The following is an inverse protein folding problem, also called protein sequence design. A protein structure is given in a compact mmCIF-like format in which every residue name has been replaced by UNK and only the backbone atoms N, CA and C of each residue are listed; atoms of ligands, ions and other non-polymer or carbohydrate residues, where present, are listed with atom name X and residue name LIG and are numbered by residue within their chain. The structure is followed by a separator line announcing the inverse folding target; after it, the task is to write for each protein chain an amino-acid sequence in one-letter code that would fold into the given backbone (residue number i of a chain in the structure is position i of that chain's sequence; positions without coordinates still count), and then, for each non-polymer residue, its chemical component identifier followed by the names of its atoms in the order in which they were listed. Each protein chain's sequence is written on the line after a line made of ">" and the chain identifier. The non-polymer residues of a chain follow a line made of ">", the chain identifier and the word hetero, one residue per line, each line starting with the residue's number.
data_IF_731419618432
#
_entry.id   IF_731419618432
#
_cell.length_a   1.000
_cell.length_b   1.000
_cell.length_c   1.000
_cell.angle_alpha   90.00
_cell.angle_beta   90.00
_cell.angle_gamma   90.00
#
_symmetry.space_group_name_H-M   'P 1'
#
loop_
_entity.id
_entity.type
_entity.pdbx_description
1 polymer ?
#
# COMPACT_ATOMS: atom_id res chain seq x y z
N UNK A 1 -8.45 6.23 0.64
CA UNK A 1 -8.18 4.90 1.53
C UNK A 1 -7.40 3.91 0.37
N UNK A 2 -8.39 3.72 -1.06
CA UNK A 2 -8.12 2.49 -1.50
C UNK A 2 -7.01 2.93 -2.43
N UNK A 3 -6.39 3.70 -2.90
CA UNK A 3 -5.52 3.70 -3.26
C UNK A 3 -3.70 3.66 -2.67
N UNK A 4 -3.91 3.64 -1.01
CA UNK A 4 -2.67 3.05 -0.01
C UNK A 4 -3.03 1.45 -0.03
N UNK A 5 -4.23 0.72 -0.11
CA UNK A 5 -4.09 -0.87 -0.40
C UNK A 5 -3.66 -1.29 -1.10
N UNK A 6 -3.68 -0.56 -2.45
CA UNK A 6 -3.71 -1.05 -3.86
C UNK A 6 -2.07 -0.46 -4.04
N UNK A 7 -1.67 0.41 -3.50
CA UNK A 7 0.18 0.69 -3.11
C UNK A 7 0.87 -0.51 -2.43
N UNK A 8 0.08 -1.26 -1.60
CA UNK A 8 0.69 -2.04 -0.51
C UNK A 8 0.74 -3.70 -1.43
N UNK A 9 -0.20 -3.29 -2.18
CA UNK A 9 -0.15 -5.02 -3.18
C UNK A 9 -0.92 -5.83 -2.56
N UNK A 10 -2.40 -5.39 -1.90
CA UNK A 10 -3.23 -6.33 -1.77
C UNK A 10 -3.67 -7.42 -2.69
N UNK A 11 -3.90 -8.78 -1.95
CA UNK A 11 -4.31 -9.51 -3.13
C UNK A 11 -5.37 -9.23 -4.23
N UNK A 12 -5.08 -9.42 -5.31
CA UNK A 12 -6.10 -8.97 -6.65
C UNK A 12 -5.73 -7.64 -6.76
N UNK A 13 -4.95 -6.60 -6.30
CA UNK A 13 -4.47 -5.65 -7.14
C UNK A 13 -3.73 -5.34 -8.00
N UNK A 14 -3.85 -3.78 -8.30
CA UNK A 14 -2.84 -4.04 -10.03
C UNK A 14 -1.38 -3.90 -9.04
N UNK A 15 -1.23 -3.63 -8.14
CA UNK A 15 0.36 -3.18 -7.49
C UNK A 15 0.95 -4.99 -7.68
N UNK A 16 0.34 -5.65 -7.14
CA UNK A 16 0.51 -7.21 -6.43
C UNK A 16 1.26 -7.98 -7.95
N UNK A 17 0.76 -7.61 -9.02
CA UNK A 17 0.95 -8.00 -10.45
C UNK A 17 2.73 -6.99 -10.97
N UNK A 18 2.70 -6.52 -10.18
CA UNK A 18 4.15 -5.58 -10.19
C UNK A 18 5.20 -5.66 -9.70
N UNK A 19 4.86 -5.42 -8.09
CA UNK A 19 5.63 -5.18 -7.29
C UNK A 19 6.22 -6.85 -6.76
N UNK A 20 5.43 -7.28 -6.46
CA UNK A 20 5.87 -9.18 -5.74
C UNK A 20 6.83 -9.49 -7.06
N UNK A 21 6.51 -9.83 -8.18
CA UNK A 21 7.45 -10.57 -8.84
C UNK A 21 8.55 -9.45 -9.38
N UNK A 22 8.97 -8.42 -8.91
CA UNK A 22 10.34 -7.60 -9.04
C UNK A 22 11.20 -7.64 -7.90
N UNK A 23 10.15 -8.02 -6.64
CA UNK A 23 11.10 -8.48 -5.69
C UNK A 23 11.47 -9.99 -5.55
N UNK A 24 11.22 -10.37 -6.13
CA UNK A 24 11.70 -12.42 -6.35
C UNK A 24 12.16 -11.72 -6.86
N UNK A 25 12.30 -11.96 -7.87
CA UNK A 25 13.39 -11.60 -9.33
C UNK A 25 14.63 -10.94 -8.83
N UNK A 26 14.61 -9.64 -8.13
CA UNK A 26 15.93 -8.89 -7.43
C UNK A 26 16.20 -9.70 -6.76
N UNK A 27 15.50 -10.65 -5.34
CA UNK A 27 16.29 -12.04 -4.06
C UNK A 27 16.91 -12.98 -5.36
N UNK A 28 16.50 -13.03 -6.32
CA UNK A 28 16.85 -14.30 -6.78
C UNK A 28 18.11 -14.15 -7.82
N UNK A 29 18.20 -12.47 -8.37
CA UNK A 29 19.39 -12.41 -8.71
C UNK A 29 21.00 -11.88 -8.24
N UNK A 30 20.02 -11.72 -6.80
CA UNK A 30 21.39 -10.91 -6.21
C UNK A 30 22.18 -11.66 -5.62
N UNK A 31 23.57 -11.66 -5.78
CA UNK A 31 24.49 -12.68 -5.04
C UNK A 31 25.12 -11.97 -4.41
N UNK A 32 24.81 -10.60 -3.55
CA UNK A 32 25.40 -10.13 -2.30
C UNK A 32 24.47 -9.87 -1.03
N UNK A 33 24.72 -10.35 0.36
CA UNK A 33 23.75 -10.37 1.45
C UNK A 33 23.13 -8.92 1.42
N UNK A 34 24.03 -7.78 1.36
CA UNK A 34 24.11 -6.69 1.52
C UNK A 34 22.44 -5.70 0.48
N UNK A 35 22.93 -6.57 -0.96
CA UNK A 35 21.72 -6.35 -1.69
C UNK A 35 20.01 -6.74 -1.04
N UNK A 36 20.03 -8.08 -0.59
CA UNK A 36 18.95 -8.92 -0.34
C UNK A 36 18.38 -7.82 0.98
N UNK A 37 19.30 -7.63 2.35
CA UNK A 37 19.07 -6.63 3.29
C UNK A 37 18.24 -5.69 2.81
N UNK A 38 19.21 -4.86 1.86
CA UNK A 38 18.66 -3.64 1.59
C UNK A 38 17.01 -3.72 0.89
N UNK A 39 16.63 -4.53 0.26
CA UNK A 39 15.28 -4.33 -0.53
C UNK A 39 14.64 -4.91 0.40
N UNK A 40 14.97 -5.71 1.30
CA UNK A 40 13.47 -6.12 2.27
C UNK A 40 13.62 -5.11 3.25
N UNK A 41 14.02 -4.05 3.82
CA UNK A 41 14.06 -3.15 4.37
C UNK A 41 13.52 -2.25 3.57
N UNK A 42 13.43 -1.60 2.28
CA UNK A 42 13.23 -0.90 1.53
C UNK A 42 11.59 -1.24 1.78
N UNK A 43 11.25 -2.93 1.34
CA UNK A 43 9.91 -3.26 1.30
C UNK A 43 9.18 -3.05 2.71
N UNK A 44 9.78 -3.38 3.86
CA UNK A 44 9.27 -3.06 5.40
C UNK A 44 8.86 -1.67 5.53
N UNK A 45 10.10 -0.65 5.31
CA UNK A 45 9.79 0.82 5.44
C UNK A 45 8.73 1.52 4.67
N UNK A 46 8.20 1.08 2.98
CA UNK A 46 7.56 1.46 2.42
C UNK A 46 5.90 0.59 2.79
N UNK A 47 5.93 -0.16 3.94
CA UNK A 47 4.80 -0.86 4.23
C UNK A 47 4.18 -0.09 5.40
N UNK A 48 5.30 0.15 6.30
CA UNK A 48 5.06 1.02 7.63
C UNK A 48 4.68 2.29 7.34
N UNK A 49 5.58 3.13 6.38
CA UNK A 49 4.84 4.31 5.89
C UNK A 49 3.43 4.10 5.49
N UNK A 50 3.00 3.54 4.67
CA UNK A 50 1.91 3.55 4.05
C UNK A 50 0.65 3.08 5.22
N UNK A 51 0.70 2.16 6.22
CA UNK A 51 0.12 1.83 7.27
C UNK A 51 -0.18 2.78 8.54
N UNK A 52 1.77 3.66 8.61
CA UNK A 52 1.31 5.07 9.70
C UNK A 52 0.47 5.54 9.12
N UNK A 53 0.91 6.16 7.71
CA UNK A 53 -0.72 7.20 7.19
C UNK A 53 -1.95 7.17 6.90
N UNK A 54 -2.36 5.83 6.39
CA UNK A 54 -3.67 4.94 6.93
C UNK A 54 -4.12 5.20 8.20
N UNK A 55 -3.56 4.71 9.31
CA UNK A 55 -4.09 5.01 10.69
C UNK A 55 -4.08 6.40 10.99
N UNK A 56 -3.33 7.74 10.80
CA UNK A 56 -3.35 8.57 11.13
C UNK A 56 -4.67 9.87 10.70
N UNK A 57 -4.82 8.81 8.94
CA UNK A 57 -6.26 9.58 8.63
C UNK A 57 -7.20 9.03 8.89
N UNK A 58 -7.54 7.79 9.13
CA UNK A 58 -8.77 7.27 9.99
C UNK A 58 -8.88 7.37 11.34
N UNK A 59 -8.24 7.29 12.25
CA UNK A 59 -8.12 7.93 13.66
C UNK A 59 -8.55 9.55 13.54
N UNK A 60 -7.73 10.33 12.73
CA UNK A 60 -8.48 11.80 12.63
C UNK A 60 -9.57 12.16 12.69
N UNK A 61 -10.19 11.07 11.12
CA UNK A 61 -11.16 11.30 10.46
C UNK A 61 -12.78 11.08 11.67
N UNK A 62 -11.87 10.18 12.50
CA UNK A 62 -13.09 9.88 13.49
C UNK A 62 -13.50 10.31 14.70
N UNK A 63 -12.10 11.44 15.04
CA UNK A 63 -12.03 12.67 15.93
C UNK A 63 -12.33 13.89 15.56
N UNK A 64 -12.66 13.77 14.17
CA UNK A 64 -12.98 15.55 13.81
C UNK A 64 -14.97 15.22 13.97
N UNK A 65 -15.26 14.40 14.89
CA UNK A 65 -16.26 14.84 15.52
C UNK A 65 -16.66 15.56 16.79
N UNK A 66 -17.21 17.12 15.60
CA UNK A 66 -18.44 17.93 15.84
C UNK A 66 -18.39 19.21 15.19
N UNK A 67 -17.30 19.89 14.55
CA UNK A 67 -16.99 21.27 13.99
C UNK A 67 -17.61 21.18 12.86
N UNK A 68 -16.85 20.29 11.99
CA UNK A 68 -16.64 20.75 10.81
C UNK A 68 -17.51 19.44 9.82
N UNK A 69 -18.60 20.22 8.88
CA UNK A 69 -18.86 18.64 7.90
C UNK A 69 -18.10 18.73 7.06
N UNK A 70 -17.00 18.46 6.31
CA UNK A 70 -16.70 18.31 5.25
C UNK A 70 -17.29 17.84 4.19
N UNK A 71 -18.22 18.05 3.22
CA UNK A 71 -19.14 18.04 2.32
C UNK A 71 -18.37 17.68 1.00
N UNK A 72 -17.58 16.20 0.18
CA UNK A 72 -17.13 16.69 -1.20
C UNK A 72 -18.34 16.42 -2.13
N UNK A 73 -19.18 17.38 -2.43
CA UNK A 73 -19.93 17.83 -3.36
C UNK A 73 -19.92 17.80 -4.95
N UNK A 74 -18.76 18.22 -5.08
CA UNK A 74 -18.01 18.17 -6.78
C UNK A 74 -18.28 17.05 -6.91
N UNK A 75 -19.32 17.05 -8.11
CA UNK A 75 -19.64 15.64 -9.07
C UNK A 75 -18.61 15.10 -9.90
N UNK A 76 -17.84 16.21 -10.59
CA UNK A 76 -16.33 16.16 -11.39
C UNK A 76 -15.47 15.35 -10.60
N UNK A 77 -14.90 15.75 -9.17
CA UNK A 77 -14.56 14.47 -8.57
C UNK A 77 -14.13 13.66 -7.81
N UNK A 78 -16.05 13.64 -8.31
CA UNK A 78 -16.47 12.12 -7.90
C UNK A 78 -16.26 11.32 -8.59
N UNK A 79 -16.41 11.94 -10.18
CA UNK A 79 -16.64 10.92 -11.42
C UNK A 79 -14.89 10.71 -11.13
N UNK A 80 -14.19 11.42 -11.25
CA UNK A 80 -12.63 11.57 -11.12
C UNK A 80 -12.45 10.11 -10.42
N UNK A 81 -12.58 10.36 -9.00
CA UNK A 81 -12.01 9.05 -8.18
C UNK A 81 -12.54 7.66 -8.91
N UNK A 82 -13.73 8.05 -9.49
CA UNK A 82 -14.27 6.60 -9.82
C UNK A 82 -14.27 5.91 -11.07
N UNK A 83 -13.45 6.75 -11.74
CA UNK A 83 -12.99 6.52 -13.05
C UNK A 83 -11.61 5.96 -13.03
N UNK A 84 -10.37 6.47 -11.81
CA UNK A 84 -9.50 5.86 -11.17
C UNK A 84 -9.42 4.68 -10.34
N UNK A 85 -10.60 4.30 -10.16
CA UNK A 85 -11.00 3.06 -9.01
C UNK A 85 -11.14 1.36 -10.08
N UNK A 86 -11.51 2.01 -11.17
CA UNK A 86 -12.22 0.64 -12.02
C UNK A 86 -10.97 -0.14 -12.68
N UNK A 87 -9.60 1.09 -13.10
CA UNK A 87 -8.55 0.19 -13.75
C UNK A 87 -7.82 -0.55 -12.58
N UNK A 88 -7.46 0.18 -11.03
CA UNK A 88 -6.60 -0.16 -10.26
C UNK A 88 -6.99 -1.56 -10.07
N UNK A 89 -8.51 -2.10 -10.19
CA UNK A 89 -8.44 -3.72 -9.79
C UNK A 89 -8.62 -4.53 -10.36
N UNK A 90 -9.12 -3.99 -11.96
CA UNK A 90 -9.37 -4.99 -13.28
C UNK A 90 -7.86 -5.02 -14.09
N UNK A 91 -7.43 -4.05 -14.33
CA UNK A 91 -6.19 -3.86 -15.10
C UNK A 91 -5.39 -4.52 -14.92
N UNK A 92 -4.54 -4.67 -13.54
CA UNK A 92 -3.67 -5.38 -13.10
C UNK A 92 -3.65 -7.01 -13.36
N UNK A 93 -4.80 -7.62 -13.41
CA UNK A 93 -4.64 -8.76 -13.10
C UNK A 93 -4.97 -9.09 -15.11
N UNK A 94 -5.54 -8.27 -15.87
CA UNK A 94 -5.61 -8.74 -17.31
C UNK A 94 -4.04 -8.40 -17.73
N UNK A 95 -3.53 -7.66 -17.35
CA UNK A 95 -1.76 -7.33 -17.91
C UNK A 95 -1.09 -8.35 -17.39
N UNK A 96 -1.18 -8.81 -16.06
CA UNK A 96 -0.72 -9.85 -14.96
C UNK A 96 -0.94 -11.36 -16.10
N UNK A 97 -2.22 -11.79 -16.53
CA UNK A 97 -2.41 -12.68 -17.13
C UNK A 97 -1.98 -12.48 -19.10
N UNK A 98 -1.80 -11.40 -19.24
CA UNK A 98 -1.01 -11.39 -20.61
C UNK A 98 0.51 -11.07 -20.74
N UNK A 99 1.03 -10.73 -19.73
CA UNK A 99 2.42 -10.92 -19.34
C UNK A 99 3.10 -12.14 -19.07
N UNK A 100 2.37 -12.86 -18.03
CA UNK A 100 2.59 -13.68 -17.50
C UNK A 100 3.14 -15.18 -18.37
N UNK A 101 2.74 -14.96 -19.86
CA UNK A 101 2.34 -16.23 -20.54
C UNK A 101 3.97 -16.43 -21.31
N UNK A 102 5.39 -16.01 -20.69
CA UNK A 102 6.48 -16.46 -20.97
C UNK A 102 6.54 -17.43 -19.42
N UNK A 103 6.99 -18.58 -19.46
CA UNK A 103 7.43 -19.71 -18.60
C UNK A 103 8.29 -19.01 -17.19
N UNK A 104 7.78 -18.78 -16.19
CA UNK A 104 8.59 -19.04 -14.58
C UNK A 104 8.81 -20.01 -14.44
N UNK A 105 9.93 -20.62 -14.46
CA UNK A 105 10.14 -21.41 -14.05
C UNK A 105 11.29 -20.59 -12.59
N UNK A 106 11.14 -19.46 -12.26
CA UNK A 106 11.20 -18.96 -11.54
C UNK A 106 10.07 -18.72 -10.69
N UNK A 107 8.92 -19.34 -10.37
CA UNK A 107 7.61 -18.75 -9.93
C UNK A 107 7.35 -19.07 -8.56
N UNK A 108 8.31 -20.01 -7.90
CA UNK A 108 7.78 -20.65 -6.63
C UNK A 108 9.03 -21.17 -5.92
N UNK A 109 10.34 -20.05 -5.33
CA UNK A 109 10.41 -20.01 -4.41
C UNK A 109 9.93 -19.90 -2.96
N UNK A 110 9.17 -21.01 -2.55
CA UNK A 110 8.52 -20.85 -1.25
C UNK A 110 8.60 -20.25 -0.48
N UNK A 111 9.83 -20.04 0.04
CA UNK A 111 10.76 -19.62 1.12
C UNK A 111 10.81 -18.06 0.48
N UNK A 112 10.79 -17.45 0.13
CA UNK A 112 10.51 -15.79 -0.64
C UNK A 112 9.65 -15.27 -0.87
N UNK A 113 7.96 -16.31 -0.90
CA UNK A 113 6.90 -15.87 -0.89
C UNK A 113 6.06 -15.82 0.68
N UNK A 114 7.06 -16.50 1.93
CA UNK A 114 6.68 -16.75 3.31
C UNK A 114 7.51 -15.63 3.61
N UNK A 115 8.74 -15.34 2.95
CA UNK A 115 9.43 -13.85 3.63
C UNK A 115 8.51 -12.29 3.22
N UNK A 116 8.08 -12.12 1.42
CA UNK A 116 7.25 -11.32 1.92
C UNK A 116 5.91 -11.16 2.62
N UNK A 117 5.00 -12.13 2.90
CA UNK A 117 4.12 -12.55 3.72
C UNK A 117 4.37 -12.61 4.84
N UNK A 118 5.36 -12.76 5.60
CA UNK A 118 5.69 -12.59 6.91
C UNK A 118 6.17 -10.55 7.02
N UNK A 119 6.86 -10.08 6.06
CA UNK A 119 7.31 -8.73 6.19
C UNK A 119 5.87 -7.76 6.17
N UNK A 120 4.69 -8.06 5.96
CA UNK A 120 3.79 -7.86 5.81
C UNK A 120 3.04 -8.07 7.59
N UNK A 121 2.66 -9.16 7.58
CA UNK A 121 2.43 -9.42 9.09
C UNK A 121 3.16 -8.65 10.28
N UNK A 122 4.49 -8.51 9.84
CA UNK A 122 5.02 -7.35 10.84
C UNK A 122 4.99 -5.60 11.24
N UNK A 123 4.61 -5.57 9.71
CA UNK A 123 4.59 -4.30 9.38
C UNK A 123 3.13 -3.51 10.42
N UNK A 124 2.02 -4.64 10.08
CA UNK A 124 0.63 -4.88 10.52
C UNK A 124 0.59 -4.77 12.33
N UNK A 125 1.32 -5.64 13.28
CA UNK A 125 1.49 -5.82 13.96
C UNK A 125 2.07 -4.79 14.60
N UNK A 126 3.19 -3.95 13.94
CA UNK A 126 3.69 -2.54 14.71
C UNK A 126 2.31 -1.87 14.63
N UNK A 127 2.09 -1.23 13.86
CA UNK A 127 0.86 -0.92 13.60
C UNK A 127 -0.02 -0.78 14.82
N UNK A 128 -0.56 -2.15 15.14
CA UNK A 128 -1.92 -2.35 16.10
C UNK A 128 -0.66 -1.77 17.35
N UNK A 129 0.73 -2.26 17.85
CA UNK A 129 0.95 -1.99 18.81
C UNK A 129 1.57 -0.82 19.32
N UNK A 130 1.90 0.41 17.86
CA UNK A 130 2.03 1.25 17.90
C UNK A 130 0.69 2.78 18.49
N UNK A 131 -0.22 1.94 18.68
CA UNK A 131 -1.64 2.84 19.29
C UNK A 131 -1.69 4.31 20.19
N UNK A 132 -0.89 5.12 19.99
CA UNK A 132 -1.15 6.58 20.56
C UNK A 132 -2.28 7.11 20.63
N UNK A 133 -2.99 7.20 21.70
CA UNK A 133 -3.43 8.49 22.10
C UNK A 133 -3.12 9.68 21.32
N UNK A 134 -3.66 10.13 20.26
CA UNK A 134 -3.30 11.42 19.68
C UNK A 134 -3.78 12.37 20.69
N UNK A 135 -3.25 13.51 20.94
CA UNK A 135 -3.28 14.54 21.62
C UNK A 135 -3.46 15.98 20.38
N UNK A 136 -4.25 16.35 20.57
CA UNK A 136 -4.74 17.37 19.42
C UNK A 136 -5.19 18.90 20.22
N UNK A 137 -3.62 19.83 19.40
CA UNK A 137 -4.08 21.39 19.77
C UNK A 137 -4.11 21.24 18.59
N UNK A 138 -5.08 21.73 17.60
CA UNK A 138 -5.35 22.12 16.31
C UNK A 138 -5.31 23.65 15.91
N UNK A 139 -4.41 24.24 16.10
CA UNK A 139 -4.59 25.61 15.20
C UNK A 139 -4.97 25.90 13.96
N UNK A 140 -5.73 26.21 13.69
CA UNK A 140 -6.02 26.36 12.27
C UNK A 140 -5.29 27.20 11.36
N UNK A 141 -4.88 26.82 10.17
CA UNK A 141 -4.32 27.68 9.09
C UNK A 141 -5.49 27.07 7.90
N UNK A 142 -5.91 27.81 7.63
CA UNK A 142 -6.78 28.54 6.08
C UNK A 142 -6.22 28.89 5.48
N UNK A 143 -6.02 27.68 4.72
CA UNK A 143 -5.88 28.11 2.85
C UNK A 143 -7.25 28.59 2.51
N UNK A 144 -6.96 29.82 2.19
CA UNK A 144 -8.05 30.42 1.43
C UNK A 144 -7.88 29.78 -0.05
N UNK A 145 -9.27 29.58 -0.56
CA UNK A 145 -9.70 29.18 -1.90
C UNK A 145 -8.54 29.21 -3.15
#
# INVERSE_FOLDING_TARGET
>A
MVARFSLCGAPFAAAFFSKEPIVELSLYRSNSLGLIISVLLSLYLTLLYSFRLLKLVVINFINLRAIITLTEEDPLLLKGILVLLIPSFTRGSILGAIIIKSPFSIVYNNSIKHLIFMSLLVSVLVLIMRSYKVHYRIQLVVFPI
#
